data_IF_458170378069
#
_entry.id   IF_458170378069
#
_cell.length_a   1.000
_cell.length_b   1.000
_cell.length_c   1.000
_cell.angle_alpha   90.00
_cell.angle_beta   90.00
_cell.angle_gamma   90.00
#
_symmetry.space_group_name_H-M   'P 1'
#
loop_
_entity.id
_entity.type
_entity.pdbx_description
1 polymer ?
#
# COMPACT_ATOMS: atom_id res chain seq x y z
N UNK A 1 72.05 11.43 0.22
CA UNK A 1 71.08 11.20 0.37
C UNK A 1 69.68 12.03 0.33
N UNK A 2 69.43 12.10 -0.72
CA UNK A 2 68.14 12.66 -0.83
C UNK A 2 66.75 12.67 -1.04
N UNK A 3 65.83 12.84 0.26
CA UNK A 3 64.70 12.66 0.37
C UNK A 3 63.62 13.36 -0.49
N UNK A 4 62.83 12.51 -1.37
CA UNK A 4 61.79 13.01 -2.21
C UNK A 4 60.60 13.54 -1.04
N UNK A 5 59.82 14.19 -1.15
CA UNK A 5 58.76 14.28 -0.57
C UNK A 5 57.43 14.31 -1.59
N UNK A 6 56.59 13.43 -1.72
CA UNK A 6 55.68 13.77 -2.63
C UNK A 6 54.34 14.02 -2.18
N UNK A 7 53.80 15.20 -2.37
CA UNK A 7 52.68 15.76 -1.50
C UNK A 7 51.36 14.75 -2.24
N UNK A 8 50.66 14.40 -1.16
CA UNK A 8 49.32 14.18 -1.47
C UNK A 8 48.37 15.18 -1.58
N UNK A 9 47.55 15.08 -2.75
CA UNK A 9 46.85 15.71 -3.06
C UNK A 9 45.43 15.15 -2.62
N UNK A 10 44.93 15.39 -1.52
CA UNK A 10 43.38 14.92 -1.32
C UNK A 10 42.55 15.58 -2.17
N UNK A 11 41.96 14.60 -3.08
CA UNK A 11 40.92 15.35 -3.92
C UNK A 11 39.54 15.37 -2.73
N UNK A 12 39.16 16.54 -2.84
CA UNK A 12 37.86 16.90 -2.84
C UNK A 12 36.76 16.38 -3.29
N UNK A 13 36.22 15.20 -3.24
CA UNK A 13 35.16 15.00 -3.82
C UNK A 13 33.91 15.93 -3.78
N UNK A 14 33.57 16.87 -4.07
CA UNK A 14 32.58 17.91 -4.13
C UNK A 14 31.34 16.85 -4.78
N UNK A 15 30.62 16.07 -3.64
CA UNK A 15 29.36 15.29 -4.00
C UNK A 15 28.53 16.37 -4.60
N UNK A 16 27.79 16.98 -5.62
CA UNK A 16 26.75 17.60 -5.94
C UNK A 16 25.26 17.12 -5.36
N UNK A 17 24.76 18.04 -4.43
CA UNK A 17 23.46 17.56 -4.35
C UNK A 17 22.72 16.68 -5.39
N UNK A 18 22.59 15.31 -5.31
CA UNK A 18 21.17 15.05 -6.63
C UNK A 18 19.73 15.74 -6.01
N UNK A 19 20.09 16.79 -6.68
CA UNK A 19 18.82 17.82 -6.96
C UNK A 19 17.51 16.87 -7.78
N UNK A 20 17.26 16.16 -6.34
CA UNK A 20 15.48 15.47 -6.89
C UNK A 20 14.84 16.49 -7.82
N UNK A 21 15.06 16.65 -8.61
CA UNK A 21 14.51 16.98 -10.05
C UNK A 21 12.60 17.24 -9.58
N UNK A 22 12.46 18.44 -8.79
CA UNK A 22 10.93 18.88 -8.51
C UNK A 22 10.27 19.32 -9.88
N UNK A 23 9.57 18.43 -10.33
CA UNK A 23 8.87 18.42 -11.70
C UNK A 23 8.38 19.69 -11.79
N UNK A 24 8.24 20.49 -11.47
CA UNK A 24 7.58 21.69 -11.25
C UNK A 24 6.58 22.39 -10.59
N UNK A 25 6.46 21.27 -9.70
CA UNK A 25 5.61 21.30 -8.89
C UNK A 25 6.29 22.65 -7.64
N UNK A 26 4.90 22.93 -6.89
CA UNK A 26 4.88 24.28 -5.75
C UNK A 26 5.54 23.06 -4.72
N UNK A 27 6.41 23.87 -3.78
CA UNK A 27 6.87 23.13 -2.29
C UNK A 27 5.75 22.56 -1.32
N UNK A 28 4.21 23.84 -2.06
CA UNK A 28 3.13 23.36 -1.04
C UNK A 28 2.66 21.61 -1.45
N UNK A 29 2.80 21.56 -2.33
CA UNK A 29 2.41 19.80 -2.83
C UNK A 29 3.37 18.53 -2.75
N UNK A 30 4.61 19.23 -2.09
CA UNK A 30 5.85 17.93 -1.67
C UNK A 30 5.93 17.56 -0.64
N UNK A 31 6.06 16.40 -0.05
CA UNK A 31 6.14 15.58 0.98
C UNK A 31 7.45 16.17 1.72
N UNK A 32 7.13 15.95 3.33
CA UNK A 32 7.99 16.13 3.69
C UNK A 32 9.60 15.39 3.72
N UNK A 33 9.21 13.91 3.19
CA UNK A 33 10.24 13.08 2.57
C UNK A 33 11.29 13.60 1.53
N UNK A 34 10.33 14.01 0.89
CA UNK A 34 11.26 15.17 -0.62
C UNK A 34 11.60 16.30 -0.56
N UNK A 35 10.75 17.57 0.69
CA UNK A 35 11.58 18.54 1.38
C UNK A 35 12.95 18.09 1.90
N UNK A 36 13.14 16.93 2.27
CA UNK A 36 13.91 16.78 3.34
C UNK A 36 15.26 15.83 2.71
N UNK A 37 15.09 16.25 1.57
CA UNK A 37 16.09 14.76 0.39
C UNK A 37 15.89 13.49 1.04
N UNK A 38 14.35 12.84 1.53
CA UNK A 38 14.34 11.58 2.26
C UNK A 38 15.04 11.32 3.65
N UNK A 39 15.42 12.47 4.20
CA UNK A 39 16.13 12.13 5.58
C UNK A 39 14.65 11.84 6.58
N UNK A 40 13.26 11.92 6.70
CA UNK A 40 12.34 12.33 7.40
C UNK A 40 11.47 12.60 6.72
N UNK A 41 10.00 11.46 7.23
CA UNK A 41 8.75 11.40 7.01
C UNK A 41 7.86 12.24 7.34
N UNK A 42 6.88 12.66 6.88
CA UNK A 42 5.69 13.88 7.13
C UNK A 42 5.33 13.26 8.49
N UNK A 43 4.76 14.08 9.12
CA UNK A 43 3.67 14.63 9.94
C UNK A 43 2.00 14.36 9.84
N UNK A 44 1.70 13.93 10.27
CA UNK A 44 -0.21 14.34 10.12
C UNK A 44 -0.23 15.41 9.56
N UNK A 45 -0.17 16.49 10.53
CA UNK A 45 -0.09 18.02 9.97
C UNK A 45 0.63 18.43 8.67
N UNK A 46 1.66 17.75 8.42
CA UNK A 46 1.75 17.90 7.14
C UNK A 46 1.72 17.63 5.60
N UNK A 47 0.63 16.18 6.39
CA UNK A 47 0.01 14.99 5.34
C UNK A 47 -1.09 16.15 4.87
N UNK A 48 -1.84 17.26 5.91
CA UNK A 48 -2.90 17.76 5.81
C UNK A 48 -3.00 18.86 5.24
N UNK A 49 -1.49 19.59 5.49
CA UNK A 49 -1.07 20.76 4.35
C UNK A 49 -0.95 20.38 3.28
N UNK A 50 -0.21 19.38 2.51
CA UNK A 50 -0.22 18.48 1.11
C UNK A 50 -1.10 18.42 0.64
N UNK A 51 -2.18 17.68 1.14
CA UNK A 51 -3.75 17.66 0.82
C UNK A 51 -4.63 18.68 0.42
N UNK A 52 -4.03 19.61 1.59
CA UNK A 52 -4.91 21.35 1.33
C UNK A 52 -4.34 22.16 -0.02
N UNK A 53 -3.35 21.51 -0.18
CA UNK A 53 -2.55 22.39 -1.49
C UNK A 53 -3.10 21.51 -2.67
N UNK A 54 -3.18 20.50 -2.56
CA UNK A 54 -3.77 19.71 -3.66
C UNK A 54 -5.30 20.22 -3.84
N UNK A 55 -6.06 20.36 -2.90
CA UNK A 55 -7.25 20.60 -3.31
C UNK A 55 -7.91 21.71 -3.22
N UNK A 56 -7.24 22.86 -2.78
CA UNK A 56 -7.04 24.32 -3.38
C UNK A 56 -6.80 24.53 -5.03
N UNK A 57 -6.01 23.72 -5.37
CA UNK A 57 -5.84 23.55 -6.95
C UNK A 57 -6.21 23.04 -7.75
N UNK A 58 -7.37 22.00 -7.27
CA UNK A 58 -7.73 20.87 -8.74
C UNK A 58 -9.38 20.67 -7.77
N UNK A 59 -9.97 21.15 -8.68
CA UNK A 59 -11.99 20.32 -8.29
C UNK A 59 -12.35 18.97 -8.30
N UNK A 60 -10.73 18.21 -9.00
CA UNK A 60 -11.24 16.61 -9.25
C UNK A 60 -10.54 15.61 -8.04
N UNK A 61 -10.16 16.67 -6.23
CA UNK A 61 -10.52 16.28 -5.18
C UNK A 61 -11.04 16.55 -4.91
N UNK A 62 -11.70 15.71 -3.75
CA UNK A 62 -12.93 15.58 -2.83
C UNK A 62 -12.69 14.92 -1.85
N UNK A 63 -12.59 15.54 -0.70
CA UNK A 63 -11.73 15.50 0.84
C UNK A 63 -13.21 15.13 1.88
N UNK A 64 -13.47 14.25 2.22
CA UNK A 64 -14.17 13.77 3.33
C UNK A 64 -13.55 13.74 4.83
N UNK A 65 -14.21 13.59 6.05
CA UNK A 65 -13.73 12.74 7.27
C UNK A 65 -13.97 11.76 7.20
N UNK A 66 -13.01 10.46 7.08
CA UNK A 66 -13.19 9.07 7.72
C UNK A 66 -13.63 8.70 8.78
N UNK A 67 -12.81 9.18 9.83
CA UNK A 67 -13.19 9.38 11.38
C UNK A 67 -12.34 10.35 12.16
N UNK A 68 -12.87 10.74 13.40
CA UNK A 68 -11.47 11.43 14.37
C UNK A 68 -11.32 10.70 15.61
N UNK A 69 -10.04 10.32 15.10
CA UNK A 69 -9.28 9.97 16.23
C UNK A 69 -9.51 10.13 17.49
N UNK A 70 -8.80 9.35 18.46
CA UNK A 70 -9.06 9.28 19.89
C UNK A 70 -7.78 10.57 20.38
N UNK A 71 -6.75 10.87 19.87
CA UNK A 71 -6.17 12.18 20.04
C UNK A 71 -6.85 13.11 19.38
N UNK A 72 -7.87 13.19 18.70
CA UNK A 72 -9.01 14.66 18.49
C UNK A 72 -8.60 15.24 16.37
N UNK A 73 -7.69 13.84 15.98
CA UNK A 73 -7.38 14.15 14.57
C UNK A 73 -8.70 13.69 14.01
N UNK A 74 -8.42 14.55 12.68
CA UNK A 74 -9.73 14.14 11.81
C UNK A 74 -8.83 13.62 10.70
N UNK A 75 -9.26 12.01 10.16
CA UNK A 75 -8.33 11.71 9.61
C UNK A 75 -9.17 11.94 7.47
N UNK A 76 -8.66 12.23 7.14
CA UNK A 76 -9.22 12.45 5.71
C UNK A 76 -9.43 11.41 4.76
N UNK A 77 -10.49 10.64 4.20
CA UNK A 77 -10.59 10.26 2.92
C UNK A 77 -10.54 10.99 1.75
N UNK A 78 -9.98 10.72 0.89
CA UNK A 78 -9.19 11.57 -0.70
C UNK A 78 -10.08 11.22 -1.56
N UNK A 79 -11.11 11.60 -2.36
CA UNK A 79 -11.65 11.04 -3.55
C UNK A 79 -11.12 11.72 -4.66
N UNK A 80 -10.54 10.87 -5.55
CA UNK A 80 -10.05 11.53 -6.84
C UNK A 80 -10.61 10.67 -8.33
N UNK A 81 -11.60 12.01 -8.51
CA UNK A 81 -12.55 11.28 -10.20
C UNK A 81 -12.39 12.41 -10.88
N UNK A 82 -12.84 11.94 -12.67
CA UNK A 82 -12.87 12.82 -12.92
C UNK A 82 -13.96 11.98 -14.26
N UNK A 83 -14.81 13.07 -14.84
CA UNK A 83 -15.37 14.20 -13.45
C UNK A 83 -15.77 13.99 -12.58
N UNK A 84 -15.43 15.16 -11.30
CA UNK A 84 -15.40 15.07 -9.91
C UNK A 84 -17.14 13.98 -9.33
N UNK A 85 -16.48 13.42 -8.38
CA UNK A 85 -17.10 12.43 -7.75
C UNK A 85 -17.19 13.39 -6.04
N UNK A 86 -18.23 13.30 -5.47
CA UNK A 86 -18.75 13.69 -4.26
C UNK A 86 -19.26 12.78 -2.88
N UNK A 87 -20.14 12.09 -3.13
CA UNK A 87 -21.02 10.82 -2.95
C UNK A 87 -20.62 9.57 -3.71
N UNK A 88 -21.02 8.77 -2.46
CA UNK A 88 -21.05 7.14 -3.69
C UNK A 88 -22.52 6.90 -4.31
N UNK A 89 -23.12 7.31 -4.25
CA UNK A 89 -24.37 7.62 -4.84
C UNK A 89 -24.04 7.74 -6.63
N UNK A 90 -23.00 8.98 -6.74
CA UNK A 90 -22.40 9.48 -8.19
C UNK A 90 -21.53 8.66 -8.24
N UNK A 91 -20.59 7.78 -7.53
CA UNK A 91 -19.92 7.00 -7.57
C UNK A 91 -20.40 5.89 -8.55
N UNK A 92 -21.65 5.26 -7.92
CA UNK A 92 -22.31 4.48 -8.40
C UNK A 92 -23.39 4.50 -9.62
N UNK A 93 -23.36 5.59 -10.06
CA UNK A 93 -24.02 6.22 -11.05
C UNK A 93 -22.85 6.33 -11.99
N UNK A 94 -21.79 6.53 -11.99
CA UNK A 94 -21.02 6.56 -13.12
C UNK A 94 -20.43 5.40 -13.68
N UNK A 95 -21.03 4.36 -13.10
CA UNK A 95 -19.98 3.11 -13.84
C UNK A 95 -18.55 2.67 -13.34
N UNK A 96 -17.73 3.90 -13.10
CA UNK A 96 -16.54 3.65 -12.67
C UNK A 96 -15.85 2.52 -11.78
N UNK A 97 -15.15 1.60 -11.67
CA UNK A 97 -14.40 1.08 -11.11
C UNK A 97 -13.81 1.67 -9.90
N UNK A 98 -14.29 1.41 -8.15
CA UNK A 98 -13.60 2.07 -7.21
C UNK A 98 -12.59 1.40 -6.79
N UNK A 99 -11.33 2.09 -6.26
CA UNK A 99 -9.96 1.37 -6.31
C UNK A 99 -9.86 2.09 -4.80
N UNK A 100 -9.64 1.59 -3.64
CA UNK A 100 -9.48 1.96 -2.32
C UNK A 100 -7.48 1.93 -2.17
N UNK A 101 -7.04 3.01 -1.77
CA UNK A 101 -5.35 2.90 -1.95
C UNK A 101 -5.71 3.19 -0.28
N UNK A 102 -4.74 2.39 0.73
CA UNK A 102 -4.34 2.58 2.09
C UNK A 102 -2.91 3.14 2.37
N UNK A 103 -2.49 3.86 3.42
CA UNK A 103 -1.21 3.71 3.62
C UNK A 103 -1.72 3.99 5.43
N UNK A 104 -0.12 3.29 5.80
CA UNK A 104 0.13 3.93 7.12
C UNK A 104 -0.39 3.39 7.83
N UNK A 105 -1.44 1.89 8.43
CA UNK A 105 -2.35 1.14 9.22
C UNK A 105 -1.28 0.90 10.36
N UNK A 106 -0.08 0.44 9.29
CA UNK A 106 1.23 0.54 10.86
C UNK A 106 2.00 1.98 11.28
N UNK A 107 1.70 2.62 12.41
CA UNK A 107 2.14 4.02 12.15
C UNK A 107 3.72 4.61 11.34
N UNK A 108 4.91 3.32 12.31
CA UNK A 108 6.43 3.59 11.76
C UNK A 108 6.18 2.85 10.13
N UNK A 109 5.66 2.64 8.97
CA UNK A 109 5.65 1.77 7.97
C UNK A 109 4.93 3.35 6.90
N UNK A 110 5.99 4.25 6.47
CA UNK A 110 5.78 5.23 6.10
C UNK A 110 5.93 5.91 4.91
N UNK A 111 6.40 4.78 3.70
CA UNK A 111 6.47 4.57 2.52
C UNK A 111 5.08 4.93 2.07
N UNK A 112 4.01 4.09 1.98
CA UNK A 112 2.57 4.13 1.68
C UNK A 112 2.65 5.63 1.72
N UNK A 113 2.34 6.57 2.81
CA UNK A 113 2.27 7.63 2.89
C UNK A 113 2.48 8.81 1.87
N UNK A 114 3.68 8.58 2.10
CA UNK A 114 4.41 9.29 1.03
C UNK A 114 4.15 9.10 -0.31
N UNK A 115 3.99 8.00 -0.79
CA UNK A 115 3.73 7.49 -2.27
C UNK A 115 2.47 7.69 -2.56
N UNK A 116 1.24 7.60 -1.73
CA UNK A 116 0.38 7.96 -1.62
C UNK A 116 -0.49 9.49 -2.35
N UNK A 117 0.75 10.56 -1.25
CA UNK A 117 0.73 11.78 -1.96
C UNK A 117 1.36 12.36 -2.93
N UNK A 118 2.42 11.60 -3.22
CA UNK A 118 3.43 11.52 -4.36
C UNK A 118 2.35 11.27 -5.61
N UNK A 119 1.34 9.58 -5.72
CA UNK A 119 0.40 9.53 -6.71
C UNK A 119 -0.38 10.45 -6.94
N UNK A 120 -1.28 11.32 -5.84
CA UNK A 120 -2.24 11.87 -6.12
C UNK A 120 -1.40 13.16 -6.70
N UNK A 121 -0.39 13.97 -6.47
CA UNK A 121 0.00 15.20 -6.99
C UNK A 121 0.09 14.67 -8.60
N UNK A 122 0.28 13.20 -9.01
CA UNK A 122 0.75 13.11 -10.32
C UNK A 122 -0.15 12.98 -10.87
N UNK A 123 -1.31 12.63 -10.31
CA UNK A 123 -2.16 12.53 -10.99
C UNK A 123 -3.48 14.07 -11.24
N UNK A 124 -3.31 14.72 -10.37
CA UNK A 124 -3.92 15.84 -10.55
C UNK A 124 -2.92 16.95 -11.11
N UNK A 125 -2.14 16.91 -11.68
CA UNK A 125 -1.19 18.24 -11.95
C UNK A 125 -0.02 17.50 -12.49
N UNK A 126 0.23 16.40 -13.13
CA UNK A 126 1.45 15.55 -13.63
C UNK A 126 0.70 15.33 -14.94
N UNK A 127 1.12 14.46 -15.30
CA UNK A 127 0.71 13.57 -16.72
C UNK A 127 -0.15 12.03 -16.87
N UNK A 128 -0.62 12.07 -15.26
CA UNK A 128 -1.59 10.81 -14.53
C UNK A 128 -2.82 11.12 -14.47
N UNK A 129 -3.37 11.92 -14.68
CA UNK A 129 -4.94 12.38 -14.96
C UNK A 129 -5.64 11.33 -15.78
N UNK A 130 -5.24 10.77 -16.33
CA UNK A 130 -6.02 9.38 -17.58
C UNK A 130 -5.73 8.39 -16.30
N UNK A 131 -5.47 8.07 -15.69
CA UNK A 131 -5.90 7.14 -14.89
C UNK A 131 -7.24 7.10 -13.91
N UNK A 132 -7.56 8.46 -14.12
CA UNK A 132 -9.28 8.78 -14.20
C UNK A 132 -10.26 8.79 -14.90
N UNK A 133 -10.04 7.94 -16.12
CA UNK A 133 -10.80 8.04 -17.19
C UNK A 133 -12.01 6.66 -16.73
N UNK A 134 -11.50 5.60 -16.53
CA UNK A 134 -12.38 4.59 -16.02
C UNK A 134 -12.34 3.91 -14.61
N UNK A 135 -11.62 4.98 -13.63
CA UNK A 135 -11.74 4.64 -11.94
C UNK A 135 -12.21 6.24 -11.33
N UNK A 136 -12.31 5.55 -10.22
CA UNK A 136 -12.62 6.75 -8.38
C UNK A 136 -11.18 6.06 -8.09
N UNK A 137 -10.59 6.90 -7.70
CA UNK A 137 -9.59 6.23 -6.91
C UNK A 137 -10.04 7.07 -5.46
N UNK A 138 -9.67 6.16 -4.01
CA UNK A 138 -9.74 6.83 -2.67
C UNK A 138 -8.68 6.30 -1.90
N UNK A 139 -7.98 7.86 -1.94
CA UNK A 139 -7.05 7.76 -0.91
C UNK A 139 -6.88 7.67 0.14
N UNK A 140 -6.23 7.31 1.05
CA UNK A 140 -6.52 7.24 3.00
C UNK A 140 -4.66 7.16 3.09
N UNK A 141 -4.00 7.81 2.88
CA UNK A 141 -3.17 7.65 2.95
C UNK A 141 -1.91 7.67 4.71
N UNK A 142 -2.76 8.35 5.53
CA UNK A 142 -2.79 8.59 6.74
C UNK A 142 -3.91 7.51 7.94
N UNK A 143 -4.34 6.17 7.53
CA UNK A 143 -5.11 5.51 8.58
C UNK A 143 -4.48 5.44 10.26
N UNK A 144 -3.32 5.19 10.38
CA UNK A 144 -3.32 5.51 11.88
C UNK A 144 -2.64 6.57 12.40
N UNK A 145 -3.34 7.42 12.16
CA UNK A 145 -2.90 9.13 12.54
C UNK A 145 -2.17 9.21 13.83
N UNK A 146 -2.81 8.68 14.92
CA UNK A 146 -2.13 8.75 16.74
C UNK A 146 -0.95 8.10 16.19
N UNK A 147 -0.78 7.27 16.49
CA UNK A 147 0.67 5.96 15.93
C UNK A 147 1.28 6.85 15.30
N UNK A 148 0.93 7.71 13.42
CA UNK A 148 2.18 8.20 12.57
C UNK A 148 2.94 9.26 13.42
N UNK A 149 2.21 9.85 14.11
CA UNK A 149 2.69 11.01 15.20
C UNK A 149 3.57 10.82 16.71
N UNK A 150 3.04 9.56 17.00
CA UNK A 150 4.05 8.64 18.19
C UNK A 150 5.48 8.52 17.84
N UNK A 151 6.47 9.42 17.34
CA UNK A 151 7.60 9.06 16.30
C UNK A 151 8.94 9.06 17.09
N UNK A 152 9.36 8.05 17.18
CA UNK A 152 10.52 7.31 17.63
C UNK A 152 11.65 6.79 16.94
N UNK A 153 13.27 7.09 17.54
CA UNK A 153 13.81 6.58 16.98
C UNK A 153 13.92 4.40 17.01
N UNK A 154 13.46 4.36 18.31
CA UNK A 154 13.23 2.53 18.23
C UNK A 154 11.84 1.78 17.95
N UNK A 155 10.83 2.94 16.78
CA UNK A 155 9.67 2.57 16.87
C UNK A 155 9.55 1.25 15.57
N UNK A 156 10.90 1.42 14.82
CA UNK A 156 11.21 0.39 14.03
C UNK A 156 12.47 -0.34 13.25
N UNK A 157 12.98 -0.87 14.74
CA UNK A 157 14.38 -1.39 14.56
C UNK A 157 14.67 -2.17 13.36
N UNK A 158 13.78 -2.76 12.94
CA UNK A 158 14.11 -3.54 11.70
C UNK A 158 14.21 -2.81 10.19
N UNK A 159 14.06 -1.83 10.17
CA UNK A 159 14.16 -0.67 9.06
C UNK A 159 15.41 0.03 9.18
N UNK A 160 15.96 -0.08 7.69
CA UNK A 160 17.46 0.61 7.24
C UNK A 160 16.87 2.23 8.04
N UNK A 161 18.47 2.55 8.27
CA UNK A 161 18.58 4.03 8.44
C UNK A 161 17.62 5.28 7.66
N UNK A 162 16.67 5.94 8.11
CA UNK A 162 15.91 7.33 7.10
C UNK A 162 14.64 6.16 7.25
N UNK A 163 13.30 6.56 7.48
CA UNK A 163 13.57 8.07 8.93
C UNK A 163 14.24 7.51 9.97
N UNK A 164 14.86 8.19 10.32
CA UNK A 164 15.82 8.24 11.54
C UNK A 164 14.40 8.10 13.05
N UNK A 165 13.47 9.10 12.63
CA UNK A 165 12.17 8.81 13.02
C UNK A 165 10.76 8.28 12.45
N UNK A 166 10.90 7.24 13.08
CA UNK A 166 8.76 6.51 12.39
C UNK A 166 7.80 6.57 13.68
N UNK A 167 6.46 6.29 13.33
CA UNK A 167 5.54 6.25 13.99
C UNK A 167 5.39 4.77 15.00
N UNK A 168 4.99 4.75 15.46
CA UNK A 168 4.50 3.67 16.40
C UNK A 168 3.44 2.51 15.51
N UNK A 169 3.56 1.34 15.58
CA UNK A 169 2.99 0.49 14.71
C UNK A 169 1.49 0.48 14.75
N UNK A 170 1.06 0.40 16.28
CA UNK A 170 -0.16 0.34 17.25
C UNK A 170 -0.44 1.84 17.41
N UNK A 171 -2.28 1.74 17.58
CA UNK A 171 -2.73 3.16 18.08
C UNK A 171 -3.48 2.70 19.20
N UNK A 172 -3.00 3.47 20.37
CA UNK A 172 -3.24 3.25 21.61
C UNK A 172 -2.99 1.99 22.23
N UNK A 173 -2.03 1.41 21.42
CA UNK A 173 -2.40 -0.50 21.82
C UNK A 173 -2.57 -1.40 21.29
N UNK A 174 -3.57 -1.13 20.15
CA UNK A 174 -4.03 -1.62 19.03
C UNK A 174 -3.41 -1.94 17.91
N UNK A 175 -3.54 -3.09 17.29
CA UNK A 175 -3.18 -3.17 15.88
C UNK A 175 -4.31 -3.28 15.12
N UNK A 176 -4.32 -2.26 14.41
CA UNK A 176 -5.21 -1.78 13.35
C UNK A 176 -5.57 -3.22 12.69
N UNK A 177 -4.64 -3.73 11.60
CA UNK A 177 -4.76 -4.91 11.15
C UNK A 177 -4.65 -6.17 11.54
N UNK A 178 -5.14 -6.04 12.66
CA UNK A 178 -6.12 -7.22 13.61
C UNK A 178 -7.50 -7.16 14.04
N UNK A 179 -7.89 -5.88 13.30
CA UNK A 179 -9.35 -5.91 14.31
C UNK A 179 -10.55 -5.82 13.15
N UNK A 180 -9.74 -6.35 12.24
CA UNK A 180 -10.81 -6.59 10.97
C UNK A 180 -11.86 -7.58 10.87
N UNK A 181 -12.03 -8.17 12.46
CA UNK A 181 -13.59 -9.04 12.98
C UNK A 181 -13.92 -8.37 14.27
N UNK A 182 -13.49 -7.72 14.98
CA UNK A 182 -13.58 -7.71 15.94
C UNK A 182 -14.39 -5.95 15.92
N UNK A 183 -13.70 -5.15 15.04
CA UNK A 183 -13.90 -3.91 14.72
C UNK A 183 -14.15 -3.37 16.56
N UNK A 184 -13.04 -2.93 16.99
CA UNK A 184 -13.13 -2.87 18.57
C UNK A 184 -12.42 -1.17 18.85
N UNK A 185 -11.91 -0.49 16.93
CA UNK A 185 -11.22 0.54 17.39
C UNK A 185 -11.65 1.53 16.87
N UNK A 186 -12.09 2.95 16.93
CA UNK A 186 -13.11 4.09 16.20
C UNK A 186 -12.71 3.74 14.95
N UNK A 187 -11.52 3.94 14.07
CA UNK A 187 -10.77 4.16 12.95
C UNK A 187 -11.12 2.88 12.39
N UNK A 188 -11.40 1.45 13.32
CA UNK A 188 -11.38 0.50 12.50
C UNK A 188 -13.51 0.06 12.29
N UNK A 189 -14.33 0.94 13.43
CA UNK A 189 -15.88 1.29 12.94
C UNK A 189 -15.86 1.78 11.99
N UNK A 190 -14.78 3.31 11.88
CA UNK A 190 -15.50 4.00 10.72
C UNK A 190 -14.40 3.57 9.66
N UNK A 191 -13.54 2.90 9.25
CA UNK A 191 -13.08 2.73 7.89
C UNK A 191 -14.88 1.57 7.48
N UNK A 192 -14.62 0.64 7.98
CA UNK A 192 -16.16 0.05 7.70
C UNK A 192 -17.64 1.05 7.13
N UNK A 193 -17.77 1.39 8.56
CA UNK A 193 -19.24 2.39 8.48
C UNK A 193 -18.80 3.26 7.46
N UNK A 194 -18.03 4.43 7.10
CA UNK A 194 -17.73 5.19 6.07
C UNK A 194 -17.05 5.21 4.76
N UNK A 195 -16.60 4.15 4.39
CA UNK A 195 -15.86 3.87 3.57
C UNK A 195 -16.00 2.53 3.03
N UNK A 196 -15.96 1.01 3.33
CA UNK A 196 -16.32 -0.19 3.24
C UNK A 196 -17.79 -0.15 2.88
N UNK A 197 -18.55 0.00 3.66
CA UNK A 197 -19.63 0.01 3.24
C UNK A 197 -20.72 0.98 2.49
N UNK A 198 -20.13 2.26 2.52
CA UNK A 198 -20.37 3.46 1.34
C UNK A 198 -20.06 3.01 0.12
N UNK A 199 -19.06 3.33 0.02
CA UNK A 199 -18.22 3.53 -1.18
C UNK A 199 -17.88 1.95 -2.01
N UNK A 200 -18.16 0.95 -1.19
CA UNK A 200 -18.18 -0.27 -1.81
C UNK A 200 -16.75 -0.50 -2.60
N UNK A 201 -15.58 -0.72 -2.07
CA UNK A 201 -14.71 -0.64 -3.15
C UNK A 201 -13.83 -1.65 -3.86
N UNK A 202 -13.75 -1.46 -5.46
CA UNK A 202 -13.67 -3.12 -5.74
C UNK A 202 -12.33 -3.67 -6.09
N UNK A 203 -11.67 -2.92 -5.48
CA UNK A 203 -9.90 -2.91 -5.22
C UNK A 203 -9.69 -2.46 -4.04
N UNK A 204 -9.11 -3.21 -3.05
CA UNK A 204 -8.17 -2.70 -1.90
C UNK A 204 -7.03 -2.81 -2.29
N UNK A 205 -6.03 -2.00 -1.72
CA UNK A 205 -4.41 -1.55 -1.84
C UNK A 205 -3.79 -1.44 -0.76
N UNK A 206 -3.63 -2.14 0.13
CA UNK A 206 -3.03 -1.90 1.54
C UNK A 206 -1.18 -1.80 1.75
N UNK A 207 -0.93 -0.56 2.05
CA UNK A 207 0.68 0.15 1.73
C UNK A 207 1.69 -0.19 2.81
N UNK A 208 2.21 -1.49 2.79
CA UNK A 208 3.21 -2.15 4.43
C UNK A 208 4.37 -1.83 3.69
N UNK A 209 5.39 -1.95 4.77
CA UNK A 209 6.94 -2.31 5.02
C UNK A 209 6.95 -3.53 5.79
N UNK A 210 7.87 -4.43 5.34
CA UNK A 210 8.35 -5.89 6.11
C UNK A 210 8.74 -5.40 7.28
N UNK A 211 8.34 -7.00 8.03
CA UNK A 211 9.23 -6.73 9.70
C UNK A 211 10.69 -7.39 9.02
N UNK A 212 11.46 -6.98 7.90
CA UNK A 212 13.28 -7.19 8.28
C UNK A 212 13.20 -8.30 7.61
N UNK A 213 12.28 -9.28 6.90
CA UNK A 213 13.17 -10.68 6.64
C UNK A 213 14.11 -9.90 4.86
N UNK A 214 15.13 -10.76 5.20
CA UNK A 214 16.21 -10.38 4.00
C UNK A 214 16.06 -11.23 2.91
N UNK A 215 15.52 -10.25 1.99
CA UNK A 215 15.14 -10.72 0.52
C UNK A 215 16.08 -10.30 -0.76
N UNK A 216 15.73 -10.37 -1.74
CA UNK A 216 16.56 -9.25 -3.36
C UNK A 216 15.35 -8.82 -3.70
N UNK A 217 14.01 -8.57 -3.52
CA UNK A 217 12.98 -7.77 -4.27
C UNK A 217 13.13 -6.64 -3.43
N UNK A 218 12.86 -5.54 -4.24
CA UNK A 218 12.13 -3.76 -3.57
C UNK A 218 11.24 -4.21 -2.91
N UNK A 219 10.38 -4.38 -3.41
CA UNK A 219 8.72 -4.76 -2.51
C UNK A 219 7.92 -6.76 -2.83
N UNK A 220 7.84 -6.70 -1.93
CA UNK A 220 6.72 -7.99 -1.88
C UNK A 220 5.16 -7.91 -1.50
N UNK A 221 4.26 -8.62 -2.26
CA UNK A 221 3.32 -8.38 -2.48
C UNK A 221 2.12 -10.13 -2.33
N UNK A 222 1.18 -9.95 -1.48
CA UNK A 222 -0.42 -11.05 -1.80
C UNK A 222 -1.49 -10.43 -1.83
N UNK A 223 -2.25 -11.70 -2.44
CA UNK A 223 -3.50 -11.74 -2.62
C UNK A 223 -3.97 -11.37 -0.96
N UNK A 224 -5.94 -11.77 -1.11
CA UNK A 224 -6.53 -12.19 0.06
C UNK A 224 -5.97 -13.70 0.01
N UNK A 225 -6.16 -14.43 1.05
CA UNK A 225 -5.65 -15.63 1.15
C UNK A 225 -7.08 -16.43 1.61
N UNK A 226 -8.48 -15.49 1.99
CA UNK A 226 -9.61 -16.10 3.03
C UNK A 226 -10.17 -16.65 1.43
N UNK A 227 -10.48 -18.30 1.95
CA UNK A 227 -11.48 -18.77 1.11
C UNK A 227 -12.53 -19.23 1.42
N UNK A 228 -13.05 -18.68 2.08
CA UNK A 228 -14.67 -18.66 2.30
C UNK A 228 -15.41 -18.28 1.45
N UNK A 229 -15.03 -17.08 1.10
CA UNK A 229 -15.62 -16.27 -0.18
C UNK A 229 -15.33 -16.99 -1.87
N UNK A 230 -15.85 -16.15 -2.40
CA UNK A 230 -15.74 -16.85 -3.90
C UNK A 230 -14.21 -16.77 -4.21
N UNK A 231 -14.02 -17.55 -5.25
CA UNK A 231 -12.49 -17.46 -5.49
C UNK A 231 -11.76 -17.02 -6.52
N UNK A 232 -12.97 -16.34 -7.03
CA UNK A 232 -12.81 -16.00 -8.60
C UNK A 232 -11.47 -14.40 -8.47
N UNK A 233 -12.40 -13.53 -7.56
CA UNK A 233 -11.60 -12.15 -7.60
C UNK A 233 -10.00 -12.21 -7.09
N UNK A 234 -9.42 -13.56 -5.50
CA UNK A 234 -8.45 -13.65 -5.88
C UNK A 234 -7.54 -14.45 -6.44
N UNK A 235 -8.21 -15.54 -7.12
CA UNK A 235 -7.47 -16.02 -8.27
C UNK A 235 -7.11 -15.28 -9.56
N UNK A 236 -8.02 -14.40 -9.78
CA UNK A 236 -7.57 -13.04 -10.76
C UNK A 236 -6.28 -12.03 -10.29
N UNK A 237 -7.14 -11.91 -9.56
CA UNK A 237 -5.80 -11.27 -8.78
C UNK A 237 -3.97 -11.93 -8.50
N UNK A 238 -4.07 -12.99 -8.10
CA UNK A 238 -2.83 -13.86 -8.09
C UNK A 238 -2.28 -13.73 -9.46
N UNK A 239 -3.33 -14.62 -10.10
CA UNK A 239 -2.97 -15.37 -11.81
C UNK A 239 -2.89 -14.45 -12.73
N UNK A 240 -3.58 -13.23 -12.60
CA UNK A 240 -3.28 -12.44 -13.94
C UNK A 240 -2.82 -11.51 -13.49
N UNK A 241 -3.19 -10.56 -12.29
CA UNK A 241 -3.45 -9.00 -12.34
C UNK A 241 -1.90 -9.01 -11.71
N UNK A 242 -1.21 -9.74 -10.60
CA UNK A 242 0.22 -9.12 -9.61
C UNK A 242 1.15 -9.67 -11.13
N UNK A 243 1.09 -10.62 -11.44
CA UNK A 243 2.14 -11.34 -12.48
C UNK A 243 2.41 -10.29 -14.10
N UNK A 244 1.00 -9.41 -14.39
CA UNK A 244 1.32 -8.38 -15.39
C UNK A 244 1.80 -7.21 -14.78
N UNK A 245 1.08 -6.98 -13.77
CA UNK A 245 1.75 -5.70 -12.90
C UNK A 245 3.73 -5.87 -12.46
N UNK A 246 3.82 -6.71 -11.95
CA UNK A 246 5.45 -7.59 -12.06
C UNK A 246 6.22 -7.36 -13.38
N UNK A 247 5.47 -7.67 -14.15
CA UNK A 247 6.72 -7.85 -15.41
C UNK A 247 6.85 -5.78 -15.70
N UNK A 248 5.06 -5.39 -15.90
CA UNK A 248 5.41 -3.60 -16.22
C UNK A 248 6.26 -3.12 -15.42
N UNK A 249 6.36 -3.37 -13.88
CA UNK A 249 7.21 -3.07 -13.01
C UNK A 249 9.19 -3.28 -13.52
N UNK A 250 8.86 -4.24 -14.12
CA UNK A 250 10.50 -4.65 -14.44
C UNK A 250 10.81 -4.21 -15.41
N UNK A 251 10.35 -4.03 -16.03
CA UNK A 251 10.26 -3.59 -17.51
C UNK A 251 10.66 -1.91 -17.71
N UNK A 252 9.77 -0.95 -17.09
CA UNK A 252 9.79 0.51 -16.63
C UNK A 252 10.44 0.62 -15.72
N UNK A 253 10.95 0.19 -14.39
CA UNK A 253 11.44 0.58 -13.62
C UNK A 253 12.55 0.09 -12.79
N UNK A 254 13.05 -1.37 -13.71
CA UNK A 254 13.85 -2.22 -13.45
C UNK A 254 13.97 -2.21 -12.20
N UNK A 255 12.77 -2.79 -11.38
CA UNK A 255 13.06 -3.03 -9.88
C UNK A 255 11.91 -4.48 -9.54
N UNK A 256 12.76 -5.45 -8.67
CA UNK A 256 12.11 -6.58 -8.77
C UNK A 256 11.50 -6.57 -7.68
N UNK A 257 9.80 -7.32 -7.80
CA UNK A 257 9.02 -7.67 -7.33
C UNK A 257 8.85 -9.04 -6.80
N UNK A 258 8.01 -9.57 -6.19
CA UNK A 258 7.50 -10.63 -5.96
C UNK A 258 6.74 -11.54 -4.42
N UNK A 259 6.40 -12.68 -4.77
CA UNK A 259 5.36 -13.12 -3.37
C UNK A 259 5.75 -12.12 -2.36
N UNK A 260 4.84 -12.16 -1.13
CA UNK A 260 5.27 -11.98 0.11
C UNK A 260 5.48 -12.95 1.05
N UNK A 261 6.59 -13.25 2.17
CA UNK A 261 6.58 -14.47 3.09
C UNK A 261 7.90 -13.92 3.47
N UNK A 262 8.13 -14.97 4.82
CA UNK A 262 8.93 -14.24 5.82
C UNK A 262 9.90 -16.07 5.91
N UNK A 263 11.22 -15.88 6.27
CA UNK A 263 11.55 -17.11 6.58
C UNK A 263 12.15 -16.87 8.06
N UNK A 264 12.58 -18.46 8.70
CA UNK A 264 13.59 -18.42 9.62
C UNK A 264 14.88 -18.53 9.27
N UNK A 265 15.48 -17.27 10.20
CA UNK A 265 17.00 -16.70 9.77
C UNK A 265 18.05 -17.79 10.12
N UNK A 266 17.50 -18.80 11.45
CA UNK A 266 18.24 -19.62 11.79
C UNK A 266 18.94 -21.02 11.37
N UNK A 267 17.78 -21.23 10.12
CA UNK A 267 18.05 -22.42 8.78
C UNK A 267 18.58 -21.59 7.72
N UNK A 268 20.09 -21.20 7.35
CA UNK A 268 19.99 -20.27 6.36
C UNK A 268 21.05 -21.27 5.44
N UNK A 269 20.91 -21.29 4.21
CA UNK A 269 19.99 -21.10 3.42
C UNK A 269 18.63 -21.16 3.49
N UNK A 270 17.43 -20.80 3.77
CA UNK A 270 15.96 -20.52 3.97
C UNK A 270 15.83 -21.85 3.03
N UNK A 271 14.86 -22.97 3.33
CA UNK A 271 14.30 -23.89 2.72
C UNK A 271 12.60 -24.03 2.71
N UNK A 272 11.86 -22.43 3.69
CA UNK A 272 10.76 -22.47 3.56
C UNK A 272 10.49 -20.76 3.43
N UNK A 273 9.37 -21.12 2.74
CA UNK A 273 8.38 -19.08 2.83
C UNK A 273 7.58 -19.64 3.38
N UNK A 274 7.33 -18.37 4.40
CA UNK A 274 5.90 -18.56 4.93
C UNK A 274 5.34 -17.31 4.46
N UNK A 275 3.89 -16.95 3.89
CA UNK A 275 3.34 -15.88 3.61
C UNK A 275 2.48 -15.81 5.10
N UNK A 276 1.21 -14.56 4.97
CA UNK A 276 0.97 -14.25 6.01
C UNK A 276 -0.53 -15.44 6.17
N UNK A 277 -0.98 -15.13 7.58
CA UNK A 277 -2.50 -16.49 7.86
C UNK A 277 -3.63 -15.73 7.34
N UNK A 278 -4.46 -16.48 6.79
CA UNK A 278 -6.31 -16.41 5.54
C UNK A 278 -6.91 -15.60 6.35
N UNK A 279 -7.00 -15.56 8.48
CA UNK A 279 -7.70 -15.14 9.06
C UNK A 279 -8.24 -13.40 8.33
N UNK A 280 -9.40 -13.00 8.67
CA UNK A 280 -10.09 -11.93 7.71
C UNK A 280 -9.89 -10.52 9.33
N UNK A 281 -9.28 -10.80 10.51
CA UNK A 281 -8.51 -10.11 11.28
C UNK A 281 -7.86 -8.82 9.97
N UNK A 282 -6.84 -10.11 9.23
CA UNK A 282 -6.40 -8.72 8.51
C UNK A 282 -7.31 -8.23 6.99
N UNK A 283 -7.05 -6.49 7.03
CA UNK A 283 -7.51 -5.77 6.39
C UNK A 283 -7.88 -6.47 4.79
N UNK A 284 -6.94 -7.34 4.39
CA UNK A 284 -6.64 -7.39 2.86
C UNK A 284 -7.61 -8.80 2.64
N UNK A 285 -7.43 -9.93 3.46
CA UNK A 285 -8.02 -10.86 3.75
C UNK A 285 -9.68 -10.95 4.04
N UNK A 286 -9.92 -9.67 4.94
CA UNK A 286 -11.60 -9.10 4.95
C UNK A 286 -12.11 -8.95 3.70
N UNK A 287 -11.42 -7.95 3.16
CA UNK A 287 -11.83 -7.68 1.72
C UNK A 287 -12.02 -9.06 0.87
N UNK A 288 -11.59 -9.88 0.56
CA UNK A 288 -11.65 -11.11 -0.31
C UNK A 288 -12.46 -11.59 0.27
N UNK A 289 -13.09 -12.02 1.62
CA UNK A 289 -13.64 -12.60 2.11
C UNK A 289 -15.66 -11.64 1.73
N UNK A 290 -15.41 -10.73 1.43
CA UNK A 290 -16.30 -10.03 0.86
C UNK A 290 -16.32 -9.83 -0.86
N UNK A 291 -15.37 -10.73 -1.41
CA UNK A 291 -15.78 -10.90 -2.42
C UNK A 291 -15.32 -9.41 -3.92
N UNK A 292 -14.21 -8.83 -2.88
CA UNK A 292 -13.61 -7.47 -3.57
C UNK A 292 -11.90 -8.27 -3.75
N UNK A 293 -11.54 -7.77 -4.88
CA UNK A 293 -9.91 -7.45 -5.13
C UNK A 293 -9.35 -7.01 -3.96
N UNK A 294 -8.18 -7.65 -3.29
CA UNK A 294 -7.05 -6.85 -2.21
C UNK A 294 -5.65 -7.54 -2.50
N UNK A 295 -4.61 -6.21 -2.62
CA UNK A 295 -3.45 -6.63 -2.31
C UNK A 295 -2.64 -6.12 -1.11
N UNK A 296 -2.12 -6.75 -0.52
CA UNK A 296 -1.29 -6.46 0.68
C UNK A 296 0.20 -6.15 -0.52
N UNK A 297 0.80 -4.85 -0.20
CA UNK A 297 2.01 -4.66 -0.55
C UNK A 297 3.27 -4.18 0.76
N UNK A 298 4.22 -5.30 -0.19
CA UNK A 298 5.02 -4.45 1.69
C UNK A 298 6.56 -4.34 1.11
N UNK A 299 6.95 -3.06 0.90
CA UNK A 299 8.34 -2.75 0.55
C UNK A 299 9.28 -3.09 1.83
N UNK A 300 10.97 -3.16 0.89
CA UNK A 300 11.68 -3.79 1.54
C UNK A 300 12.36 -3.32 2.73
N UNK A 301 12.38 -3.87 4.05
CA UNK A 301 12.43 -2.61 4.99
C UNK A 301 14.43 -1.96 5.02
N UNK A 302 14.93 -3.48 4.45
CA UNK A 302 16.50 -2.75 4.72
C UNK A 302 17.21 -1.75 3.29
N UNK A 303 16.21 -1.79 2.83
CA UNK A 303 16.32 -0.61 1.55
C UNK A 303 16.46 0.65 2.03
N UNK A 304 16.99 1.82 1.73
CA UNK A 304 17.35 3.48 1.93
C UNK A 304 15.73 3.94 1.64
N UNK A 305 15.47 4.69 2.38
CA UNK A 305 13.79 5.30 2.38
C UNK A 305 13.18 5.82 1.02
N UNK A 306 14.25 6.77 0.32
CA UNK A 306 13.90 7.14 -1.33
C UNK A 306 13.76 5.67 -1.65
N UNK A 307 14.35 4.68 -1.91
CA UNK A 307 14.14 3.41 -2.73
C UNK A 307 12.83 2.68 -2.11
N UNK A 308 12.17 2.63 -0.91
CA UNK A 308 11.22 2.37 -0.81
C UNK A 308 9.97 3.12 -0.89
N UNK A 309 9.96 4.72 -0.87
CA UNK A 309 8.84 5.50 -1.06
C UNK A 309 9.05 5.06 -2.67
N UNK A 310 10.25 5.03 -3.61
CA UNK A 310 10.11 5.05 -4.91
C UNK A 310 9.22 3.53 -5.53
N UNK A 311 9.92 2.45 -4.67
CA UNK A 311 9.32 1.31 -4.95
C UNK A 311 7.66 1.11 -4.78
N UNK A 312 6.95 1.30 -3.61
CA UNK A 312 5.37 1.78 -3.54
C UNK A 312 4.88 2.61 -4.57
N UNK A 313 5.32 3.84 -4.85
CA UNK A 313 4.91 4.67 -5.74
C UNK A 313 4.88 4.30 -6.93
N UNK A 314 6.14 3.23 -7.67
CA UNK A 314 5.99 2.42 -9.02
C UNK A 314 5.03 1.43 -8.94
N UNK A 315 4.37 0.85 -7.95
CA UNK A 315 3.38 -0.22 -7.28
C UNK A 315 1.87 0.30 -7.49
N UNK A 316 2.18 1.51 -6.58
CA UNK A 316 0.78 2.19 -6.79
C UNK A 316 0.53 2.58 -7.78
N UNK A 317 1.62 3.51 -9.25
CA UNK A 317 1.01 3.86 -10.30
C UNK A 317 0.65 2.75 -11.43
N UNK A 318 1.37 1.47 -11.15
CA UNK A 318 1.25 0.40 -12.15
C UNK A 318 -0.04 -0.76 -11.88
N UNK A 319 -0.39 -0.23 -10.56
CA UNK A 319 -1.84 -1.06 -10.24
C UNK A 319 -3.06 -0.30 -10.60
N UNK A 320 -3.05 1.21 -10.63
CA UNK A 320 -3.63 2.05 -11.06
C UNK A 320 -4.09 2.32 -12.75
N UNK A 321 -2.07 2.09 -13.36
CA UNK A 321 -2.46 1.69 -14.87
C UNK A 321 -3.13 0.35 -15.10
N UNK A 322 -3.30 -0.58 -14.87
CA UNK A 322 -4.08 -1.69 -15.00
C UNK A 322 -5.16 -1.93 -14.44
N UNK A 323 -5.57 -1.20 -13.26
CA UNK A 323 -6.89 -0.62 -13.06
C UNK A 323 -7.76 0.08 -13.61
N UNK A 324 -7.27 0.62 -13.97
CA UNK A 324 -8.35 1.91 -15.24
C UNK A 324 -7.92 1.16 -16.70
N UNK A 325 -7.22 -0.14 -17.28
CA UNK A 325 -7.56 -0.88 -18.01
C UNK A 325 -8.40 -1.70 -18.08
N UNK A 326 -8.30 -2.42 -17.43
CA UNK A 326 -9.65 -3.75 -16.83
C UNK A 326 -10.36 -3.28 -16.10
N UNK A 327 -11.01 -2.14 -15.89
CA UNK A 327 -11.66 -1.19 -14.66
C UNK A 327 -12.91 -2.76 -14.93
N UNK A 328 -13.67 -2.71 -16.56
CA UNK A 328 -14.99 -3.39 -16.39
C UNK A 328 -14.89 -4.44 -15.88
N UNK A 329 -13.30 -5.19 -16.17
CA UNK A 329 -13.37 -7.14 -16.38
C UNK A 329 -13.50 -7.16 -14.86
N UNK A 330 -12.35 -6.45 -13.78
CA UNK A 330 -12.29 -6.46 -12.33
C UNK A 330 -13.77 -6.08 -11.96
N UNK A 331 -14.85 -5.32 -12.14
CA UNK A 331 -15.76 -4.94 -11.88
C UNK A 331 -16.61 -5.93 -11.86
N UNK A 332 -16.83 -6.62 -13.19
CA UNK A 332 -17.76 -7.75 -13.60
C UNK A 332 -17.42 -9.30 -12.62
N UNK A 333 -15.92 -9.43 -12.79
CA UNK A 333 -15.39 -10.54 -11.54
C UNK A 333 -16.13 -10.21 -10.43
N UNK A 334 -16.16 -9.32 -9.24
CA UNK A 334 -16.54 -9.00 -8.42
C UNK A 334 -18.25 -9.08 -8.46
N UNK A 335 -18.99 -8.48 -9.21
CA UNK A 335 -19.98 -9.19 -9.10
C UNK A 335 -21.10 -10.27 -9.88
N UNK A 336 -20.05 -10.83 -9.95
CA UNK A 336 -20.36 -12.34 -10.36
C UNK A 336 -19.94 -13.39 -9.33
N UNK A 337 -18.96 -12.83 -8.76
CA UNK A 337 -18.58 -13.25 -7.53
C UNK A 337 -19.48 -13.08 -6.43
N UNK A 338 -20.42 -12.21 -6.16
CA UNK A 338 -21.52 -11.71 -5.18
C UNK A 338 -22.99 -12.45 -5.53
N UNK A 339 -23.55 -12.26 -7.40
CA UNK A 339 -24.23 -13.66 -7.40
C UNK A 339 -23.91 -14.96 -7.24
N UNK A 340 -22.58 -15.56 -7.50
CA UNK A 340 -22.54 -16.55 -7.27
C UNK A 340 -22.63 -17.56 -5.72
N UNK A 341 -22.20 -16.41 -4.85
CA UNK A 341 -22.80 -16.67 -3.24
C UNK A 341 -23.99 -16.20 -3.31
N UNK A 342 -24.90 -15.46 -4.05
CA UNK A 342 -26.17 -15.32 -3.09
C UNK A 342 -27.00 -16.74 -4.06
N UNK A 343 -26.77 -16.78 -5.37
CA UNK A 343 -27.46 -18.25 -5.75
C UNK A 343 -26.91 -19.47 -5.13
N UNK A 344 -25.69 -19.70 -4.58
CA UNK A 344 -25.49 -21.10 -3.68
C UNK A 344 -26.13 -20.82 -2.33
N UNK A 345 -25.96 -19.63 -1.92
CA UNK A 345 -26.76 -19.30 -0.54
C UNK A 345 -28.64 -20.01 -1.00
N UNK A 346 -28.91 -19.80 -2.20
CA UNK A 346 -30.25 -19.67 -2.25
C UNK A 346 -30.58 -21.37 -3.03
N UNK A 347 -30.37 -21.76 -3.59
CA UNK A 347 -30.37 -23.03 -4.07
C UNK A 347 -29.59 -24.53 -2.84
N UNK A 348 -29.07 -23.57 -1.70
CA UNK A 348 -28.66 -24.69 -0.66
C UNK A 348 -29.09 -24.65 0.16
N UNK A 349 -30.28 -23.83 0.57
CA UNK A 349 -31.23 -23.33 2.01
C UNK A 349 -30.96 -25.01 2.81
N UNK A 350 -30.50 -24.31 4.02
CA UNK A 350 -30.57 -25.31 4.56
C UNK A 350 -29.11 -26.79 4.68
N UNK A 351 -28.29 -26.39 3.66
CA UNK A 351 -27.51 -27.59 3.52
C UNK A 351 -26.39 -27.28 2.96
N UNK A 352 -26.12 -25.79 3.08
CA UNK A 352 -24.74 -24.54 2.28
C UNK A 352 -23.88 -25.03 3.62
N UNK A 353 -22.45 -25.27 2.99
CA UNK A 353 -21.65 -25.74 3.71
C UNK A 353 -20.52 -24.36 3.67
N UNK A 354 -19.57 -23.61 4.52
CA UNK A 354 -18.47 -22.93 4.67
C UNK A 354 -17.24 -23.58 5.23
N UNK A 355 -15.96 -23.11 4.30
CA UNK A 355 -14.77 -23.22 5.71
C UNK A 355 -15.22 -22.94 6.82
N UNK A 356 -14.62 -23.37 7.96
CA UNK A 356 -14.28 -22.29 9.14
C UNK A 356 -13.29 -22.33 9.99
N UNK A 357 -12.21 -23.24 9.64
CA UNK A 357 -10.92 -23.80 9.80
C UNK A 357 -10.30 -24.23 8.80
N UNK A 358 -9.08 -23.54 8.47
CA UNK A 358 -7.99 -23.48 7.57
C UNK A 358 -6.64 -23.60 7.64
N UNK A 359 -6.06 -24.46 7.08
CA UNK A 359 -4.40 -24.75 7.41
C UNK A 359 -3.87 -24.21 6.27
N UNK A 360 -2.81 -23.98 6.56
CA UNK A 360 -1.50 -23.42 5.81
C UNK A 360 -0.75 -24.97 4.83
N UNK A 361 -0.35 -24.98 3.78
CA UNK A 361 -0.16 -26.04 2.79
C UNK A 361 1.19 -25.51 2.22
N UNK A 362 1.96 -26.52 1.85
CA UNK A 362 2.97 -26.10 0.76
C UNK A 362 2.17 -26.31 -0.55
N UNK A 363 3.00 -25.18 -0.99
CA UNK A 363 2.86 -24.78 -2.68
C UNK A 363 3.66 -26.40 -3.69
N UNK A 364 3.10 -26.89 -4.63
CA UNK A 364 3.59 -28.39 -5.16
C UNK A 364 4.95 -27.50 -5.58
N UNK A 365 4.81 -26.65 -6.44
CA UNK A 365 6.15 -25.97 -6.97
C UNK A 365 6.74 -25.05 -6.17
N UNK A 366 7.83 -25.13 -6.03
CA UNK A 366 9.12 -24.01 -5.07
C UNK A 366 8.93 -23.06 -5.93
N UNK A 367 9.25 -21.63 -4.87
CA UNK A 367 9.10 -20.73 -5.73
C UNK A 367 10.95 -19.87 -5.68
N UNK A 368 11.08 -19.46 -6.86
CA UNK A 368 12.47 -19.02 -6.94
C UNK A 368 12.25 -17.53 -6.42
N UNK A 369 13.57 -17.68 -4.88
CA UNK A 369 13.32 -16.02 -4.09
C UNK A 369 15.10 -15.47 -4.61
N UNK A 370 14.63 -14.38 -4.66
CA UNK A 370 16.13 -13.38 -5.13
C UNK A 370 16.32 -13.09 -3.64
N UNK A 371 17.64 -13.75 -3.29
CA UNK A 371 18.12 -13.85 -1.91
C UNK A 371 19.93 -13.06 -1.88
N UNK A 372 20.28 -12.59 -0.77
CA UNK A 372 21.88 -12.64 -0.62
C UNK A 372 22.66 -13.56 -0.46
N UNK A 373 23.87 -13.59 -1.07
CA UNK A 373 24.89 -14.57 -0.82
C UNK A 373 25.46 -14.05 0.16
N UNK A 374 25.22 -14.83 1.77
CA UNK A 374 26.51 -14.81 2.66
C UNK A 374 28.06 -15.19 2.44
N UNK A 375 28.88 -14.31 2.79
CA UNK A 375 30.27 -14.42 2.13
C UNK A 375 31.05 -14.18 3.85
N UNK A 376 31.41 -15.10 4.57
CA UNK A 376 31.86 -15.21 5.91
C UNK A 376 33.12 -14.49 5.96
#
# INVERSE_FOLDING_TARGET
MKHLILPFLIGLVCQTPVNAQSGGFSEAMMTAAELSNFERTSTFAEVLSVVAALQASSDLLHRETLVTSLEGKNVPLLVLADPPVRTPEEARASGKLVVYIQGNIHGGEVEGKEASLIAMREILHGDKQHLLENQIVLFLPVYNSDGNDQMSGDSRLSQEMSPLLAGQRTAHGYDLNRDGMIIDTVETEALYANLIQRWDPDLLVDLHTTNGTWHGHSLTYAPAYHTAGDAAPSDYTAGVMLPAIRQSIKEKFNLDFDWYGGFDYRDWPPTELRTYHHAPRYLTNNMGLRNRMAILSETFAHDRFYKRVHAANAFVNEILEYANTHAGEIREINRQADARVVEKIANNAGSYQNGVQFEMVALEEPLDLLSYKYIP
#
